data_IF_732250452930
#
_entry.id   IF_732250452930
#
_cell.length_a   1.000
_cell.length_b   1.000
_cell.length_c   1.000
_cell.angle_alpha   90.00
_cell.angle_beta   90.00
_cell.angle_gamma   90.00
#
_symmetry.space_group_name_H-M   'P 1'
#
loop_
_entity.id
_entity.type
_entity.pdbx_description
1 polymer ?
#
# COMPACT_ATOMS: atom_id res chain seq x y z
N UNK A 1 6.80 4.18 66.72
CA UNK A 1 5.98 5.25 65.52
C UNK A 1 5.02 3.84 64.95
N UNK A 2 4.03 4.67 64.85
CA UNK A 2 2.78 4.30 64.10
C UNK A 2 2.90 3.98 62.58
N UNK A 3 2.79 2.92 62.23
CA UNK A 3 2.66 3.26 60.41
C UNK A 3 0.84 2.67 59.88
N UNK A 4 1.03 3.12 58.82
CA UNK A 4 -0.17 2.75 57.92
C UNK A 4 0.33 2.14 56.97
N UNK A 5 0.29 1.37 56.25
CA UNK A 5 0.85 0.71 54.53
C UNK A 5 0.00 -0.42 53.78
N UNK A 6 0.29 -0.50 52.55
CA UNK A 6 -0.39 -1.72 51.60
C UNK A 6 0.82 -2.57 51.24
N UNK A 7 0.55 -3.48 50.87
CA UNK A 7 1.25 -4.81 50.66
C UNK A 7 1.56 -4.70 48.79
N UNK A 8 3.41 -3.62 48.45
CA UNK A 8 3.87 -3.90 47.39
C UNK A 8 4.91 -3.88 46.86
N UNK A 9 4.85 -5.33 46.44
CA UNK A 9 6.42 -6.26 46.42
C UNK A 9 6.83 -5.14 44.82
N UNK A 10 8.60 -4.64 45.11
CA UNK A 10 9.40 -4.60 46.25
C UNK A 10 9.34 -3.89 47.22
N UNK A 11 8.72 -3.26 47.59
CA UNK A 11 8.97 -1.98 48.06
C UNK A 11 7.99 -2.11 49.53
N UNK A 12 6.96 -2.86 49.86
CA UNK A 12 6.84 -3.68 51.13
C UNK A 12 6.04 -4.80 51.32
N UNK A 13 6.69 -5.87 51.67
CA UNK A 13 5.46 -7.16 51.65
C UNK A 13 5.66 -8.05 53.04
N UNK A 14 5.24 -8.65 53.40
CA UNK A 14 5.21 -9.21 54.61
C UNK A 14 5.17 -10.64 54.51
N UNK A 15 6.17 -11.38 54.88
CA UNK A 15 7.07 -12.73 54.81
C UNK A 15 7.00 -13.50 55.56
N UNK A 16 6.18 -14.36 56.82
CA UNK A 16 6.57 -15.61 57.63
C UNK A 16 6.71 -14.57 59.16
N UNK A 17 5.95 -13.36 59.49
CA UNK A 17 6.09 -12.67 60.17
C UNK A 17 6.97 -11.37 60.22
N UNK A 18 8.30 -11.35 59.37
CA UNK A 18 9.12 -10.66 59.25
C UNK A 18 8.09 -9.26 58.26
N UNK A 19 8.51 -7.83 58.04
CA UNK A 19 8.25 -7.49 57.16
C UNK A 19 9.86 -6.92 56.16
N UNK A 20 9.49 -7.33 55.11
CA UNK A 20 10.66 -7.25 54.36
C UNK A 20 10.20 -6.34 53.09
N UNK A 21 10.85 -5.40 52.38
CA UNK A 21 11.11 -4.27 51.50
C UNK A 21 12.53 -3.62 51.62
N UNK A 22 12.15 -2.52 50.88
CA UNK A 22 13.09 -1.30 50.56
C UNK A 22 12.04 -0.52 51.83
N UNK A 23 10.89 -0.11 51.99
CA UNK A 23 10.57 0.77 52.89
C UNK A 23 10.91 0.11 54.66
N UNK A 24 10.82 -0.48 54.40
CA UNK A 24 11.03 -1.21 56.53
C UNK A 24 12.61 -1.21 56.50
N UNK A 25 13.43 -1.26 55.45
CA UNK A 25 15.17 -1.19 55.70
C UNK A 25 15.07 0.19 56.04
N UNK A 26 14.80 0.61 54.96
CA UNK A 26 14.98 3.10 55.11
C UNK A 26 14.90 3.06 56.66
N UNK A 27 12.97 3.22 57.14
CA UNK A 27 12.65 3.40 57.87
C UNK A 27 13.12 3.03 59.36
N UNK A 28 13.79 1.60 59.33
CA UNK A 28 14.21 0.96 60.84
C UNK A 28 15.59 2.19 60.95
N UNK A 29 16.45 2.03 59.43
CA UNK A 29 17.97 2.74 59.34
C UNK A 29 17.25 4.42 60.20
N UNK A 30 16.86 5.00 59.32
CA UNK A 30 16.62 6.55 60.08
C UNK A 30 15.65 6.27 60.94
N UNK A 31 14.90 5.48 61.12
CA UNK A 31 14.86 5.96 62.99
C UNK A 31 15.66 5.56 63.53
N UNK A 32 16.60 4.29 63.67
CA UNK A 32 17.51 4.53 64.67
C UNK A 32 18.61 5.15 64.44
N UNK A 33 18.85 5.79 63.54
CA UNK A 33 19.83 6.80 63.05
C UNK A 33 19.34 8.34 63.28
N UNK A 34 17.77 8.42 63.50
CA UNK A 34 17.59 10.07 63.74
C UNK A 34 16.98 10.04 65.38
N UNK A 35 16.84 9.05 65.65
CA UNK A 35 15.89 9.39 66.70
C UNK A 35 16.99 9.16 68.26
N UNK A 36 17.95 8.24 67.79
CA UNK A 36 19.01 7.96 69.50
C UNK A 36 17.82 7.38 70.42
N UNK A 37 18.68 6.57 71.25
CA UNK A 37 18.30 5.52 71.83
C UNK A 37 17.65 7.18 73.86
N UNK A 38 16.32 6.73 73.74
CA UNK A 38 15.91 7.46 74.49
C UNK A 38 16.74 7.23 76.24
N UNK A 39 17.34 8.31 76.95
CA UNK A 39 17.91 8.72 78.10
C UNK A 39 16.95 7.95 79.16
N UNK A 40 16.15 8.21 79.24
CA UNK A 40 15.06 7.99 80.50
C UNK A 40 14.46 6.67 80.79
N UNK A 41 15.44 5.56 79.87
CA UNK A 41 14.74 3.70 80.04
C UNK A 41 13.64 3.52 79.31
N UNK A 42 13.28 4.06 78.13
CA UNK A 42 12.29 3.80 76.66
C UNK A 42 12.72 2.93 76.12
N UNK A 43 14.37 2.70 76.12
CA UNK A 43 14.98 2.12 74.98
C UNK A 43 15.04 2.82 73.20
N UNK A 44 15.55 2.21 72.42
CA UNK A 44 15.37 2.41 71.16
C UNK A 44 14.02 2.66 70.49
N UNK A 45 13.97 3.62 70.06
CA UNK A 45 13.09 3.86 68.78
C UNK A 45 12.74 3.13 67.75
N UNK A 46 11.42 1.99 67.62
CA UNK A 46 11.42 1.03 66.91
C UNK A 46 10.42 1.57 65.94
N UNK A 47 10.23 1.26 64.73
CA UNK A 47 8.84 1.57 64.01
C UNK A 47 7.82 0.39 64.13
N UNK A 48 6.64 0.48 64.09
CA UNK A 48 5.87 -0.59 64.28
C UNK A 48 4.63 -0.72 63.01
N UNK A 49 5.00 -1.65 62.41
CA UNK A 49 4.70 -2.46 61.40
C UNK A 49 3.30 -3.70 61.58
N UNK A 50 2.86 -3.53 62.85
CA UNK A 50 1.83 -4.26 63.05
C UNK A 50 0.68 -3.42 63.36
N UNK A 51 0.65 -2.27 64.33
CA UNK A 51 -0.16 -1.64 64.70
C UNK A 51 -0.09 -0.04 64.11
N UNK A 52 -2.02 0.27 63.83
CA UNK A 52 -1.99 1.93 63.73
C UNK A 52 -1.93 2.59 65.07
N UNK A 53 -2.25 4.15 65.20
CA UNK A 53 -2.38 4.66 66.34
C UNK A 53 -3.39 4.58 67.04
N UNK A 54 -4.15 4.03 66.35
CA UNK A 54 -5.77 3.65 66.68
C UNK A 54 -5.86 2.28 67.43
N UNK A 55 -4.92 1.62 67.68
CA UNK A 55 -4.52 -0.31 67.49
C UNK A 55 -4.89 -0.99 66.62
N UNK A 56 -5.60 -0.41 65.44
CA UNK A 56 -5.95 -1.68 63.92
C UNK A 56 -4.90 -2.07 63.66
N UNK A 57 -4.99 -2.67 62.71
CA UNK A 57 -3.94 -3.53 61.67
C UNK A 57 -3.38 -2.43 60.56
N UNK A 58 -2.24 -2.23 61.01
CA UNK A 58 -1.29 -1.33 60.00
C UNK A 58 -1.63 -2.21 58.81
N UNK A 59 -1.36 -3.13 58.51
CA UNK A 59 -1.32 -3.56 57.20
C UNK A 59 -3.07 -3.10 56.44
N UNK A 60 -3.06 -2.47 55.20
CA UNK A 60 -4.88 -2.21 54.80
C UNK A 60 -4.80 -3.41 53.39
N UNK A 61 -6.11 -3.41 53.28
CA UNK A 61 -6.50 -4.36 52.26
C UNK A 61 -5.92 -3.45 51.06
N UNK A 62 -6.48 -2.18 50.50
CA UNK A 62 -6.13 -0.69 49.49
C UNK A 62 -5.28 0.49 49.56
N UNK A 63 -4.46 0.39 48.80
CA UNK A 63 -3.44 2.08 48.69
C UNK A 63 -4.87 3.18 49.06
N UNK A 64 -6.05 2.98 48.64
CA UNK A 64 -7.19 3.81 48.71
C UNK A 64 -7.39 3.92 50.09
N UNK A 65 -7.01 3.04 51.23
CA UNK A 65 -7.46 2.96 52.69
C UNK A 65 -6.12 3.71 53.21
N UNK A 66 -4.95 3.37 52.34
CA UNK A 66 -3.92 3.84 53.45
C UNK A 66 -3.99 5.77 53.39
N UNK A 67 -4.60 6.31 52.11
CA UNK A 67 -5.10 7.48 51.67
C UNK A 67 -6.26 8.27 52.77
N UNK A 68 -7.15 7.49 52.90
CA UNK A 68 -8.14 7.64 53.83
C UNK A 68 -7.90 8.16 55.70
N UNK A 69 -7.29 6.99 55.71
CA UNK A 69 -6.32 6.88 57.24
C UNK A 69 -5.08 7.39 57.65
N UNK A 70 -5.00 8.33 57.01
CA UNK A 70 -3.49 9.47 56.72
C UNK A 70 -3.29 10.03 58.68
N UNK A 71 -4.15 10.13 58.94
CA UNK A 71 -4.51 10.88 60.70
C UNK A 71 -4.51 9.62 61.17
N UNK A 72 -4.52 8.47 61.31
CA UNK A 72 -3.81 7.30 62.24
C UNK A 72 -2.92 6.76 62.61
N UNK A 73 -2.33 7.27 61.63
CA UNK A 73 -0.39 6.92 61.78
C UNK A 73 0.30 8.08 61.44
N UNK A 74 2.02 8.00 62.37
CA UNK A 74 2.70 8.45 62.51
C UNK A 74 3.61 8.34 60.95
N UNK A 75 3.48 7.44 60.14
CA UNK A 75 4.24 7.37 58.99
C UNK A 75 3.16 6.40 57.89
N UNK A 76 2.82 7.10 56.72
CA UNK A 76 2.02 6.30 55.76
C UNK A 76 2.57 5.70 54.53
N UNK A 77 2.82 4.90 54.28
CA UNK A 77 3.55 4.17 52.95
C UNK A 77 2.74 2.73 52.36
N UNK A 78 2.94 2.98 50.87
CA UNK A 78 3.39 3.92 49.44
C UNK A 78 2.63 5.03 48.98
N UNK A 79 2.61 6.41 49.65
CA UNK A 79 2.17 7.44 49.20
C UNK A 79 2.60 7.78 47.86
N UNK A 80 2.07 7.91 46.90
CA UNK A 80 2.45 8.46 45.40
C UNK A 80 2.28 10.05 45.51
N UNK A 81 3.29 10.51 44.61
CA UNK A 81 3.23 11.60 44.88
C UNK A 81 3.86 12.56 43.20
N UNK A 82 3.73 13.97 43.13
CA UNK A 82 4.67 14.13 41.92
C UNK A 82 6.14 14.71 42.24
N UNK A 83 7.01 14.64 40.93
CA UNK A 83 8.45 14.75 41.42
C UNK A 83 8.38 16.37 42.06
N UNK A 84 9.18 16.59 42.92
CA UNK A 84 9.11 17.89 43.65
C UNK A 84 7.95 18.70 44.91
N UNK A 85 7.46 17.55 45.25
CA UNK A 85 5.82 17.42 45.88
C UNK A 85 6.56 17.78 47.52
N UNK A 86 6.54 18.44 47.98
CA UNK A 86 7.15 18.64 49.96
C UNK A 86 6.13 18.26 50.62
N UNK A 87 4.83 18.41 50.04
CA UNK A 87 3.79 18.16 51.34
C UNK A 87 2.44 17.17 50.57
N UNK A 88 1.96 16.36 51.42
CA UNK A 88 0.76 15.58 50.94
C UNK A 88 -0.43 16.00 51.99
N UNK A 89 -1.25 16.50 51.66
CA UNK A 89 -2.40 17.14 52.50
C UNK A 89 -1.78 18.18 53.83
N UNK A 90 -1.99 18.34 54.66
CA UNK A 90 -1.25 19.30 55.72
C UNK A 90 -0.04 18.16 56.31
N UNK A 91 0.37 17.07 55.84
CA UNK A 91 1.90 16.35 56.51
C UNK A 91 2.81 16.80 55.39
N UNK A 92 4.00 16.43 55.65
CA UNK A 92 5.39 16.92 55.29
C UNK A 92 5.80 15.11 54.04
N UNK A 93 5.20 15.27 53.08
CA UNK A 93 5.55 14.41 52.09
C UNK A 93 7.80 14.31 51.58
N UNK A 94 7.81 13.34 51.78
CA UNK A 94 9.43 12.80 51.51
C UNK A 94 9.69 11.91 50.07
N UNK A 95 10.08 11.86 49.02
CA UNK A 95 10.19 11.72 47.73
C UNK A 95 11.56 10.43 48.51
N UNK A 96 11.37 8.87 48.28
CA UNK A 96 12.30 8.06 49.05
C UNK A 96 13.01 7.38 47.07
N UNK A 97 12.27 7.13 46.15
CA UNK A 97 12.49 6.96 45.27
C UNK A 97 11.71 7.37 44.37
N UNK A 98 12.34 7.23 42.89
CA UNK A 98 11.19 7.61 41.68
C UNK A 98 10.92 6.15 41.27
N UNK A 99 9.53 5.75 40.83
CA UNK A 99 9.36 4.86 40.12
C UNK A 99 9.51 4.49 38.96
N UNK A 100 9.97 3.49 38.06
CA UNK A 100 10.16 3.21 36.80
C UNK A 100 9.54 3.62 35.66
N UNK A 101 8.29 4.15 35.87
CA UNK A 101 7.55 4.77 35.18
C UNK A 101 6.40 3.17 34.29
N UNK A 102 5.34 3.64 33.53
CA UNK A 102 4.59 2.77 33.21
C UNK A 102 4.85 2.39 31.80
N UNK A 103 4.70 0.98 31.32
CA UNK A 103 5.08 0.42 30.50
C UNK A 103 3.51 0.11 30.03
N UNK A 104 3.23 0.45 28.54
CA UNK A 104 1.79 0.13 27.54
C UNK A 104 2.00 -1.20 27.05
N UNK A 105 1.43 -2.56 27.07
CA UNK A 105 1.71 -3.87 26.49
C UNK A 105 0.59 -3.64 25.88
N UNK A 106 0.41 -3.01 24.22
CA UNK A 106 -0.28 -3.69 23.29
C UNK A 106 0.03 -4.87 22.08
N UNK A 107 -1.41 -5.11 22.32
CA UNK A 107 -1.55 -6.86 21.09
C UNK A 107 -1.08 -6.00 19.73
N UNK A 108 -0.20 -6.39 18.84
CA UNK A 108 0.71 -6.52 17.39
C UNK A 108 -0.53 -6.01 16.73
N UNK A 109 -0.78 -6.00 15.41
CA UNK A 109 -1.77 -6.01 14.56
C UNK A 109 -1.81 -7.13 13.86
N UNK A 110 -2.83 -7.50 14.08
CA UNK A 110 -3.17 -9.20 13.34
C UNK A 110 -2.86 -8.88 11.71
N UNK A 111 -2.44 -10.01 11.38
CA UNK A 111 -1.77 -10.10 9.23
C UNK A 111 -3.23 -9.42 9.13
N UNK A 112 -4.49 -9.45 9.01
CA UNK A 112 -5.63 -9.15 8.36
C UNK A 112 -5.77 -7.59 8.39
N UNK A 113 -5.42 -6.84 9.60
CA UNK A 113 -5.45 -5.16 9.71
C UNK A 113 -4.49 -4.70 8.59
N UNK A 114 -2.99 -5.38 8.34
CA UNK A 114 -2.37 -5.16 7.36
C UNK A 114 -2.29 -4.87 6.09
N UNK A 115 -3.84 -5.68 5.60
CA UNK A 115 -4.08 -5.94 4.43
C UNK A 115 -5.03 -4.75 4.26
N UNK A 116 -5.68 -4.89 4.80
CA UNK A 116 -6.87 -3.33 5.00
C UNK A 116 -6.02 -2.35 4.75
N UNK A 117 -4.51 -1.75 5.62
CA UNK A 117 -4.18 -0.92 5.55
C UNK A 117 -3.19 -0.49 4.06
N UNK A 118 -3.03 -1.44 3.52
CA UNK A 118 -2.35 -1.01 2.21
C UNK A 118 -3.05 -0.83 1.07
N UNK A 119 -4.31 -1.21 1.14
CA UNK A 119 -5.69 -0.92 0.35
C UNK A 119 -6.17 0.55 0.70
N UNK A 120 -5.92 1.25 1.69
CA UNK A 120 -6.17 2.20 2.68
C UNK A 120 -5.08 3.35 2.23
N UNK A 121 -3.98 2.82 2.00
CA UNK A 121 -3.19 4.09 1.62
C UNK A 121 -3.10 4.05 0.03
N UNK A 122 -3.54 2.54 -0.77
CA UNK A 122 -3.66 2.81 -2.19
C UNK A 122 -4.88 3.58 -2.66
N UNK A 123 -5.75 3.48 -2.27
CA UNK A 123 -6.93 4.29 -2.12
C UNK A 123 -7.02 5.99 -1.52
N UNK A 124 -6.02 6.46 -1.18
CA UNK A 124 -5.56 7.34 -0.36
C UNK A 124 -4.65 8.07 -1.71
N UNK A 125 -4.20 7.82 -2.28
CA UNK A 125 -3.70 7.94 -3.58
C UNK A 125 -4.07 7.67 -4.67
N UNK A 126 -5.06 7.50 -4.88
CA UNK A 126 -5.99 7.48 -5.73
C UNK A 126 -6.20 8.52 -6.32
N UNK A 127 -7.03 9.64 -5.51
CA UNK A 127 -7.71 11.09 -6.70
C UNK A 127 -6.55 11.53 -6.83
N UNK A 128 -5.29 11.73 -6.43
CA UNK A 128 -3.79 12.42 -6.80
C UNK A 128 -3.58 11.82 -8.19
N UNK A 129 -3.59 10.77 -8.29
CA UNK A 129 -3.22 9.68 -9.66
C UNK A 129 -4.03 10.72 -10.47
N UNK A 130 -5.83 10.26 -10.38
CA UNK A 130 -6.50 10.59 -11.13
C UNK A 130 -6.28 12.31 -11.76
N UNK A 131 -6.12 13.67 -10.34
CA UNK A 131 -5.76 14.36 -10.82
C UNK A 131 -4.67 14.97 -11.51
N UNK A 132 -3.40 13.92 -11.94
CA UNK A 132 -2.59 14.26 -12.58
C UNK A 132 -2.41 13.60 -13.91
N UNK A 133 -3.17 12.71 -14.14
CA UNK A 133 -3.71 12.38 -15.13
C UNK A 133 -4.56 13.17 -16.32
N UNK A 134 -5.30 13.91 -15.46
CA UNK A 134 -6.69 14.53 -15.76
C UNK A 134 -5.96 16.01 -15.61
N UNK A 135 -4.96 16.42 -15.64
CA UNK A 135 -4.11 17.59 -16.12
C UNK A 135 -3.22 17.38 -17.15
N UNK A 136 -2.78 15.91 -17.51
CA UNK A 136 -1.88 15.37 -18.70
C UNK A 136 -3.04 15.69 -19.77
N UNK A 137 -4.23 15.02 -19.87
CA UNK A 137 -5.31 14.79 -20.90
C UNK A 137 -5.37 16.94 -21.06
N UNK A 138 -5.74 17.48 -20.30
CA UNK A 138 -6.13 18.92 -20.62
C UNK A 138 -4.91 19.62 -21.42
N UNK A 139 -3.62 19.46 -20.51
CA UNK A 139 -2.38 19.98 -21.46
C UNK A 139 -2.23 18.98 -22.85
N UNK A 140 -2.97 18.18 -22.95
CA UNK A 140 -2.51 17.41 -24.43
C UNK A 140 -3.31 17.52 -25.02
N UNK A 141 -4.68 18.54 -24.47
CA UNK A 141 -5.62 18.95 -25.66
C UNK A 141 -5.29 20.52 -26.07
N UNK A 142 -4.78 21.01 -25.16
CA UNK A 142 -4.01 22.62 -25.31
C UNK A 142 -3.38 22.52 -26.71
N UNK A 143 -2.12 21.72 -26.07
CA UNK A 143 -0.99 21.88 -27.24
C UNK A 143 -1.38 20.85 -28.90
N UNK A 144 -2.26 19.79 -28.50
CA UNK A 144 -3.02 19.66 -30.01
C UNK A 144 -3.59 20.44 -30.50
N UNK A 145 -4.78 21.38 -29.75
CA UNK A 145 -5.28 22.82 -30.16
C UNK A 145 -4.28 23.76 -31.12
N UNK A 146 -2.84 23.95 -30.47
CA UNK A 146 -2.02 24.75 -31.05
C UNK A 146 -1.32 23.96 -32.03
N UNK A 147 -1.27 23.14 -32.32
CA UNK A 147 -0.39 22.46 -33.63
C UNK A 147 -0.90 21.49 -34.52
N UNK A 148 -2.15 21.64 -34.35
CA UNK A 148 -3.13 20.38 -35.19
C UNK A 148 -2.76 21.28 -36.44
N UNK A 149 -2.90 22.74 -36.81
CA UNK A 149 -2.93 23.17 -37.76
C UNK A 149 -1.44 23.05 -38.22
N UNK A 150 -0.15 23.46 -37.35
CA UNK A 150 0.68 23.69 -37.90
C UNK A 150 1.79 22.48 -38.24
N UNK A 151 1.68 21.39 -37.35
CA UNK A 151 1.81 20.12 -37.35
C UNK A 151 1.37 18.99 -37.30
N UNK A 152 0.56 18.81 -38.67
CA UNK A 152 -0.06 17.54 -38.53
C UNK A 152 0.53 16.33 -38.89
N UNK A 153 1.71 16.31 -39.27
CA UNK A 153 2.15 15.02 -39.40
C UNK A 153 2.10 14.56 -37.79
N UNK A 154 2.97 15.31 -36.74
CA UNK A 154 3.15 14.91 -35.36
C UNK A 154 1.91 14.95 -34.17
N UNK A 155 0.75 15.74 -35.12
CA UNK A 155 -0.58 15.92 -34.50
C UNK A 155 -1.05 15.85 -35.36
N UNK A 156 -2.18 14.53 -35.84
CA UNK A 156 -2.94 14.73 -36.34
C UNK A 156 -4.50 15.52 -36.32
N UNK A 157 -5.27 15.96 -37.51
CA UNK A 157 -6.52 16.41 -36.61
C UNK A 157 -7.71 15.92 -36.28
N UNK A 158 -7.73 14.72 -36.81
CA UNK A 158 -8.51 14.27 -36.38
C UNK A 158 -8.32 14.38 -34.58
N UNK A 159 -9.59 14.27 -34.17
CA UNK A 159 -9.93 14.51 -32.70
C UNK A 159 -9.30 13.90 -31.93
N UNK A 160 -9.96 12.19 -31.74
CA UNK A 160 -9.82 11.00 -31.11
C UNK A 160 -8.45 10.62 -30.97
N UNK A 161 -7.55 10.60 -32.45
CA UNK A 161 -6.15 10.38 -32.32
C UNK A 161 -5.42 11.57 -31.91
N UNK A 162 -5.46 12.84 -32.34
CA UNK A 162 -4.72 13.63 -32.18
C UNK A 162 -4.82 14.60 -30.41
N UNK A 163 -5.82 14.13 -29.36
CA UNK A 163 -5.98 13.54 -28.11
C UNK A 163 -5.10 12.64 -27.23
N UNK A 164 -4.61 11.38 -27.89
CA UNK A 164 -3.64 10.67 -27.42
C UNK A 164 -2.71 10.74 -27.16
N UNK A 165 -2.21 11.30 -29.05
CA UNK A 165 -0.89 12.10 -29.12
C UNK A 165 -0.73 12.76 -28.30
N UNK A 166 -1.47 14.03 -28.32
CA UNK A 166 -1.53 15.03 -26.99
C UNK A 166 -0.95 14.61 -25.81
N UNK A 167 -1.78 13.58 -24.84
CA UNK A 167 -1.78 12.91 -24.32
C UNK A 167 -0.26 11.98 -23.82
N UNK A 168 0.16 11.61 -25.18
CA UNK A 168 1.34 10.71 -24.85
C UNK A 168 2.47 11.75 -24.50
N UNK A 169 2.60 13.03 -25.16
CA UNK A 169 3.31 14.11 -25.01
C UNK A 169 3.17 14.87 -23.98
N UNK A 170 2.13 14.57 -23.06
CA UNK A 170 2.05 15.04 -21.96
C UNK A 170 2.52 14.76 -21.11
N UNK A 171 2.48 13.21 -20.93
CA UNK A 171 2.63 12.46 -20.63
C UNK A 171 4.28 11.81 -19.96
N UNK A 172 4.99 12.30 -21.09
CA UNK A 172 6.39 11.74 -21.57
C UNK A 172 7.37 13.08 -21.59
N UNK A 173 6.40 14.15 -21.64
CA UNK A 173 6.84 15.29 -21.06
C UNK A 173 7.01 15.82 -19.23
N UNK A 174 5.92 15.50 -18.86
CA UNK A 174 5.64 15.77 -17.35
C UNK A 174 6.10 14.37 -16.25
N UNK A 175 6.45 13.38 -16.77
CA UNK A 175 7.68 12.39 -16.57
C UNK A 175 8.88 13.06 -16.63
N UNK A 176 9.22 13.23 -17.53
CA UNK A 176 10.81 14.26 -17.97
C UNK A 176 11.32 13.23 -18.68
N UNK A 177 10.60 12.17 -19.34
CA UNK A 177 11.28 11.21 -20.58
C UNK A 177 11.95 11.84 -21.66
N UNK A 178 11.22 12.62 -21.75
CA UNK A 178 11.12 13.84 -23.25
C UNK A 178 12.06 12.93 -24.45
N UNK A 179 11.03 11.66 -24.51
CA UNK A 179 11.77 10.87 -25.96
C UNK A 179 12.00 11.70 -27.26
N UNK A 180 11.45 13.10 -27.44
CA UNK A 180 11.67 13.79 -29.05
C UNK A 180 10.61 13.23 -29.72
N UNK A 181 10.09 12.24 -29.84
CA UNK A 181 8.98 11.54 -31.08
C UNK A 181 8.07 12.83 -31.44
N UNK A 182 7.83 13.57 -30.27
CA UNK A 182 6.54 14.47 -30.79
C UNK A 182 7.65 15.88 -30.35
N UNK A 183 7.20 16.77 -31.15
CA UNK A 183 7.94 17.94 -30.86
C UNK A 183 6.65 19.64 -31.21
N UNK A 184 6.42 20.40 -30.67
CA UNK A 184 5.71 21.46 -31.18
C UNK A 184 6.69 22.02 -31.88
N UNK A 185 5.89 22.43 -33.11
CA UNK A 185 6.67 23.69 -33.73
C UNK A 185 6.27 25.22 -34.10
N UNK A 186 5.07 25.22 -33.39
CA UNK A 186 4.27 26.62 -32.81
C UNK A 186 5.38 27.27 -32.31
N UNK A 187 4.97 28.41 -32.55
CA UNK A 187 5.67 29.25 -31.48
C UNK A 187 4.94 29.52 -30.13
N UNK A 188 3.82 29.74 -30.42
CA UNK A 188 2.52 29.69 -28.84
C UNK A 188 2.90 28.10 -28.43
N UNK A 189 2.96 26.61 -29.23
CA UNK A 189 3.10 25.71 -28.90
C UNK A 189 4.04 25.10 -27.71
N UNK A 190 5.57 26.26 -28.01
CA UNK A 190 6.83 25.83 -27.79
C UNK A 190 7.13 27.11 -26.41
N UNK A 191 5.95 28.18 -26.15
CA UNK A 191 5.93 28.37 -24.75
C UNK A 191 5.12 27.90 -24.02
N UNK A 192 3.89 27.18 -24.64
CA UNK A 192 3.19 26.37 -23.78
C UNK A 192 3.83 25.18 -23.48
N UNK A 193 4.90 24.69 -23.90
CA UNK A 193 5.94 23.57 -23.90
C UNK A 193 6.79 23.67 -22.54
N UNK A 194 7.33 25.30 -22.39
CA UNK A 194 8.00 25.62 -21.33
C UNK A 194 7.53 25.68 -20.21
N UNK A 195 5.78 26.45 -20.32
CA UNK A 195 5.12 26.70 -19.34
C UNK A 195 4.86 25.09 -18.44
N UNK A 196 4.55 23.85 -19.58
CA UNK A 196 4.16 22.49 -19.02
C UNK A 196 5.24 21.67 -18.47
N UNK A 197 6.27 21.83 -18.95
CA UNK A 197 7.75 21.51 -17.92
C UNK A 197 7.84 21.92 -16.76
N UNK A 198 7.80 22.79 -16.45
CA UNK A 198 7.86 24.00 -15.23
C UNK A 198 6.55 23.38 -14.09
N UNK A 199 5.12 23.41 -14.59
CA UNK A 199 4.32 22.83 -13.82
C UNK A 199 4.31 21.23 -13.72
N UNK A 200 4.70 20.37 -14.83
CA UNK A 200 4.69 19.16 -14.84
C UNK A 200 5.56 18.62 -13.24
N UNK A 201 6.95 19.14 -13.52
CA UNK A 201 8.04 18.97 -12.30
C UNK A 201 7.28 19.63 -10.85
N UNK A 202 6.83 20.72 -10.64
CA UNK A 202 5.45 20.44 -9.59
C UNK A 202 4.45 19.81 -9.34
N UNK A 203 3.85 19.09 -9.88
CA UNK A 203 3.02 18.64 -10.44
C UNK A 203 3.55 16.83 -9.48
N UNK A 204 4.97 16.46 -10.57
CA UNK A 204 5.41 15.57 -10.45
C UNK A 204 5.88 15.38 -8.28
N UNK A 205 6.23 16.71 -7.94
CA UNK A 205 7.07 16.81 -6.83
C UNK A 205 5.72 16.69 -5.66
N UNK A 206 4.78 17.39 -6.35
CA UNK A 206 3.62 17.00 -4.92
C UNK A 206 2.89 15.36 -5.25
N UNK A 207 3.18 14.80 -6.08
CA UNK A 207 2.82 13.21 -6.45
C UNK A 207 3.48 12.72 -5.02
N UNK A 208 4.66 12.81 -5.50
CA UNK A 208 5.69 12.28 -4.64
C UNK A 208 5.56 12.86 -2.86
N UNK A 209 5.44 13.97 -2.88
CA UNK A 209 5.55 14.26 -1.27
C UNK A 209 3.67 13.44 -0.90
N UNK A 210 2.73 13.74 -1.12
CA UNK A 210 1.47 13.03 -1.05
C UNK A 210 1.63 11.70 -1.17
N UNK A 211 2.26 10.98 -1.88
CA UNK A 211 2.75 9.71 -1.46
C UNK A 211 3.51 9.64 0.07
N UNK A 212 4.71 10.13 -0.05
CA UNK A 212 5.65 10.52 1.20
C UNK A 212 4.60 10.82 2.47
N UNK A 213 3.94 11.44 2.56
CA UNK A 213 2.50 11.84 3.81
C UNK A 213 1.97 10.26 3.79
N UNK A 214 1.11 10.12 3.13
CA UNK A 214 0.38 8.78 3.05
C UNK A 214 1.22 7.70 4.36
N UNK A 215 2.55 7.35 3.51
CA UNK A 215 3.45 6.32 4.04
C UNK A 215 3.56 7.06 5.68
N UNK A 216 4.21 7.93 5.94
CA UNK A 216 4.73 8.67 7.28
C UNK A 216 3.36 9.08 7.91
N UNK A 217 2.07 8.87 7.42
CA UNK A 217 0.64 8.74 8.55
C UNK A 217 0.72 7.77 8.78
N UNK A 218 1.26 6.36 8.40
CA UNK A 218 1.08 5.13 9.34
C UNK A 218 2.06 4.86 10.38
N UNK A 219 3.17 5.14 9.99
CA UNK A 219 5.34 5.36 10.68
C UNK A 219 4.22 6.09 11.42
N UNK A 220 3.71 7.13 12.15
CA UNK A 220 3.43 7.70 13.23
C UNK A 220 2.48 7.52 13.83
N UNK A 221 1.05 6.96 12.91
CA UNK A 221 0.15 6.00 13.83
C UNK A 221 0.60 5.05 14.71
N UNK A 222 1.80 3.92 14.27
CA UNK A 222 2.37 3.17 14.47
C UNK A 222 3.12 3.25 15.75
N UNK A 223 4.09 4.00 16.09
CA UNK A 223 5.29 4.23 16.54
C UNK A 223 4.57 5.64 17.76
N UNK A 224 3.96 6.30 16.81
CA UNK A 224 4.15 7.90 18.06
C UNK A 224 2.90 8.15 18.93
N UNK A 225 1.45 7.49 18.44
CA UNK A 225 0.67 7.52 19.24
C UNK A 225 -0.76 6.71 19.02
N UNK A 226 -0.69 5.49 19.38
CA UNK A 226 -1.70 5.14 20.41
C UNK A 226 -2.12 6.16 21.60
N UNK A 227 -2.51 7.39 21.36
CA UNK A 227 -2.88 8.43 22.10
C UNK A 227 -3.61 7.64 23.28
N UNK A 228 -3.32 7.24 24.02
CA UNK A 228 -3.71 7.19 26.02
C UNK A 228 -5.14 7.54 25.31
N UNK A 229 -5.25 9.08 25.96
CA UNK A 229 -6.39 9.93 25.39
C UNK A 229 -7.39 8.80 24.50
N UNK A 230 -8.66 8.45 25.24
CA UNK A 230 -9.53 7.69 24.66
C UNK A 230 -9.11 6.35 23.92
N UNK A 231 -8.57 5.68 24.58
CA UNK A 231 -8.35 4.55 23.66
C UNK A 231 -8.54 3.62 25.28
N UNK A 232 -9.33 2.05 25.07
CA UNK A 232 -9.95 1.70 26.02
C UNK A 232 -8.17 0.75 26.65
N UNK A 233 -8.42 1.00 27.63
CA UNK A 233 -7.16 0.40 28.72
C UNK A 233 -7.57 -0.81 29.97
N UNK A 234 -6.95 -1.63 29.92
CA UNK A 234 -6.83 -2.04 31.29
C UNK A 234 -6.10 -2.15 32.04
N UNK A 235 -6.45 -1.65 33.40
CA UNK A 235 -5.52 -1.38 34.43
C UNK A 235 -6.28 -1.96 35.38
N UNK A 236 -5.25 -1.97 36.90
CA UNK A 236 -6.15 -2.51 38.11
C UNK A 236 -6.53 -1.14 38.93
N UNK A 237 -7.65 -1.39 39.54
CA UNK A 237 -8.25 -0.59 39.83
C UNK A 237 -7.23 0.29 40.99
N UNK A 238 -7.33 1.19 40.95
CA UNK A 238 -6.74 2.39 42.37
C UNK A 238 -5.26 2.31 42.30
N UNK A 239 -4.55 1.48 40.51
CA UNK A 239 -2.89 1.56 40.48
C UNK A 239 -2.88 2.97 39.91
N UNK A 240 -1.40 2.88 40.30
CA UNK A 240 -0.49 3.90 39.42
C UNK A 240 -0.93 4.56 37.74
N UNK A 241 -1.17 3.20 37.69
CA UNK A 241 -0.95 2.73 35.56
C UNK A 241 -2.60 3.22 35.91
N UNK A 242 -3.44 2.89 36.50
CA UNK A 242 -4.90 3.64 36.49
C UNK A 242 -5.17 5.23 36.48
N UNK A 243 -4.33 5.12 37.47
CA UNK A 243 -4.63 7.18 37.89
C UNK A 243 -3.81 8.06 36.59
N UNK A 244 -2.65 7.17 35.97
CA UNK A 244 -1.75 8.01 34.63
C UNK A 244 -2.50 7.76 33.47
N UNK A 245 -3.97 6.33 33.27
CA UNK A 245 -4.24 6.62 32.04
C UNK A 245 -5.73 7.49 32.52
N UNK A 246 -6.51 7.37 33.40
CA UNK A 246 -7.34 8.38 33.65
C UNK A 246 -6.95 10.13 33.28
N UNK A 247 -5.77 10.57 33.85
CA UNK A 247 -4.94 11.65 33.92
C UNK A 247 -4.87 12.43 32.02
N UNK A 248 -4.51 10.97 31.45
CA UNK A 248 -4.50 10.52 29.87
C UNK A 248 -5.68 10.42 29.38
N UNK A 249 -6.85 10.91 30.23
CA UNK A 249 -8.17 10.51 29.45
C UNK A 249 -8.33 9.45 28.38
N UNK A 250 -7.85 8.13 29.28
CA UNK A 250 -8.04 7.16 28.47
C UNK A 250 -9.55 6.25 29.11
N UNK A 251 -10.11 5.54 28.17
CA UNK A 251 -11.82 4.50 28.64
C UNK A 251 -10.89 3.61 29.59
N UNK A 252 -10.12 3.90 30.94
CA UNK A 252 -10.28 2.64 31.77
C UNK A 252 -11.45 1.45 32.02
N UNK A 253 -10.86 0.35 31.71
CA UNK A 253 -12.18 -0.96 32.29
C UNK A 253 -11.23 -0.96 33.59
N UNK A 254 -11.85 -1.07 34.84
CA UNK A 254 -11.00 -1.83 36.14
C UNK A 254 -11.11 -3.04 36.21
N UNK A 255 -10.80 -3.58 35.96
CA UNK A 255 -9.64 -5.45 35.97
C UNK A 255 -9.91 -5.68 37.64
N UNK A 256 -11.44 -5.98 38.28
CA UNK A 256 -11.54 -6.03 39.53
C UNK A 256 -10.42 -7.36 39.39
N UNK A 257 -9.53 -6.76 40.82
CA UNK A 257 -8.84 -8.02 40.83
C UNK A 257 -9.22 -9.46 41.72
N UNK A 258 -10.59 -10.02 41.53
CA UNK A 258 -11.33 -10.94 41.77
C UNK A 258 -10.72 -12.45 41.39
N UNK A 259 -10.20 -13.22 42.53
CA UNK A 259 -10.35 -14.82 42.19
C UNK A 259 -9.36 -15.47 41.47
N UNK A 260 -7.71 -14.69 41.40
CA UNK A 260 -6.76 -15.91 40.67
C UNK A 260 -5.69 -15.95 41.91
N UNK A 261 -6.12 -16.44 43.22
CA UNK A 261 -5.18 -16.51 44.18
C UNK A 261 -4.91 -17.75 44.65
N UNK A 262 -4.61 -18.85 43.82
CA UNK A 262 -4.42 -20.06 44.21
C UNK A 262 -3.73 -21.22 43.22
N UNK A 263 -3.07 -20.40 41.56
CA UNK A 263 -2.56 -20.84 41.11
C UNK A 263 -0.85 -20.50 41.00
N UNK A 264 -1.25 -18.75 41.31
CA UNK A 264 0.00 -18.34 41.63
C UNK A 264 1.34 -19.16 43.02
N UNK A 265 0.66 -19.76 43.41
CA UNK A 265 1.62 -19.79 44.88
C UNK A 265 2.35 -21.48 44.58
N UNK A 266 1.75 -22.63 43.45
CA UNK A 266 2.62 -23.18 42.64
C UNK A 266 3.56 -22.88 42.06
N UNK A 267 3.14 -21.73 41.19
CA UNK A 267 3.85 -21.62 40.04
C UNK A 267 5.33 -20.58 40.46
N UNK A 268 4.88 -20.02 42.23
CA UNK A 268 5.78 -19.43 42.83
C UNK A 268 6.69 -19.90 43.04
N UNK A 269 6.13 -21.10 44.08
CA UNK A 269 7.46 -22.23 44.64
C UNK A 269 7.91 -22.87 43.79
N UNK A 270 7.71 -22.90 42.50
CA UNK A 270 8.87 -23.86 41.20
C UNK A 270 9.31 -22.75 40.86
N UNK A 271 9.27 -21.28 40.49
CA UNK A 271 10.27 -20.28 40.26
C UNK A 271 10.99 -19.72 41.49
N UNK A 272 10.70 -20.22 42.99
CA UNK A 272 11.41 -19.72 43.95
C UNK A 272 12.42 -21.18 44.09
N UNK A 273 12.28 -22.08 43.97
CA UNK A 273 12.98 -23.42 44.48
C UNK A 273 14.10 -23.07 43.34
N UNK A 274 14.11 -23.00 41.91
CA UNK A 274 15.12 -22.99 41.09
C UNK A 274 15.11 -21.54 40.80
N UNK A 275 15.03 -20.60 41.19
CA UNK A 275 15.72 -19.28 41.36
C UNK A 275 16.86 -18.67 41.04
N UNK A 276 17.88 -19.53 41.52
CA UNK A 276 19.35 -19.15 41.00
C UNK A 276 19.70 -20.01 39.49
N UNK A 277 18.93 -21.42 39.47
CA UNK A 277 19.16 -21.74 38.20
C UNK A 277 18.46 -21.30 37.09
N UNK A 278 17.38 -20.61 37.26
CA UNK A 278 16.46 -19.42 36.45
C UNK A 278 17.10 -18.27 36.28
N UNK A 279 17.41 -17.82 37.05
CA UNK A 279 18.23 -15.97 36.33
C UNK A 279 19.33 -16.17 36.22
N UNK A 280 20.51 -17.29 36.82
CA UNK A 280 21.29 -17.64 36.07
C UNK A 280 21.05 -18.16 33.75
N UNK A 281 20.24 -19.27 34.49
CA UNK A 281 20.46 -19.33 33.14
C UNK A 281 19.03 -17.97 32.20
N UNK A 282 18.33 -17.26 32.93
CA UNK A 282 17.81 -16.23 32.42
C UNK A 282 19.17 -14.78 32.15
N UNK A 283 19.80 -14.81 33.06
CA UNK A 283 20.96 -13.91 32.58
C UNK A 283 22.00 -14.23 31.30
N UNK A 284 22.31 -15.29 30.94
CA UNK A 284 22.74 -16.04 30.16
C UNK A 284 22.25 -16.38 29.09
N UNK A 285 21.03 -16.49 28.85
CA UNK A 285 19.91 -16.65 27.91
C UNK A 285 19.07 -15.19 27.40
N UNK A 286 19.14 -14.64 28.41
CA UNK A 286 18.50 -13.02 28.57
C UNK A 286 19.82 -11.89 28.11
N UNK A 287 20.26 -11.90 26.48
CA UNK A 287 20.81 -11.32 26.36
C UNK A 287 20.21 -9.83 27.05
N UNK A 288 20.58 -8.89 27.60
CA UNK A 288 20.28 -7.63 27.66
C UNK A 288 19.72 -6.97 26.11
N UNK A 289 18.56 -6.88 25.66
CA UNK A 289 18.26 -6.03 24.32
C UNK A 289 18.68 -4.87 24.84
N UNK A 290 19.84 -4.71 24.46
CA UNK A 290 20.29 -3.16 24.16
C UNK A 290 19.16 -2.29 23.58
N UNK A 291 18.70 -1.40 24.83
CA UNK A 291 18.03 -0.51 24.28
C UNK A 291 18.61 0.34 23.73
N UNK A 292 17.78 -0.28 22.18
CA UNK A 292 17.90 0.82 20.82
C UNK A 292 16.98 2.31 21.31
N UNK A 293 17.67 3.24 21.74
CA UNK A 293 17.41 5.06 21.90
C UNK A 293 17.22 4.88 20.47
N UNK A 294 16.79 3.97 19.51
CA UNK A 294 16.07 4.61 18.15
C UNK A 294 14.81 4.84 18.64
N UNK A 295 14.29 6.46 18.57
CA UNK A 295 12.91 6.56 18.20
C UNK A 295 12.75 5.18 17.11
N UNK A 296 12.02 4.21 17.49
CA UNK A 296 11.67 3.13 16.36
C UNK A 296 10.12 3.52 15.53
N UNK A 297 10.52 4.94 14.73
CA UNK A 297 9.55 4.85 13.76
C UNK A 297 10.19 3.49 13.14
N UNK A 298 8.26 2.66 13.75
CA UNK A 298 8.73 1.45 12.96
C UNK A 298 8.50 1.39 11.52
N UNK A 299 9.38 1.81 10.97
CA UNK A 299 9.96 2.06 9.33
C UNK A 299 8.99 0.95 8.68
N UNK A 300 8.01 1.57 7.45
CA UNK A 300 6.85 0.41 7.12
C UNK A 300 8.17 -0.28 6.69
N UNK A 301 8.11 -1.55 6.58
CA UNK A 301 8.68 -2.63 6.14
C UNK A 301 8.61 -3.07 4.02
N UNK A 302 7.97 -1.84 3.64
CA UNK A 302 7.68 -1.37 2.63
C UNK A 302 8.91 -1.01 2.13
N UNK A 303 10.02 -0.04 2.29
CA UNK A 303 11.03 0.05 1.89
C UNK A 303 12.43 -0.39 2.59
N UNK A 304 12.53 -1.21 3.75
CA UNK A 304 13.28 -2.03 4.22
C UNK A 304 13.55 -3.48 3.24
N UNK A 305 14.37 -3.50 3.14
CA UNK A 305 15.43 -5.32 1.73
C UNK A 305 14.79 -6.19 3.29
N UNK A 306 14.98 -5.95 4.10
CA UNK A 306 14.85 -7.61 5.10
C UNK A 306 13.90 -7.82 5.54
N UNK A 307 12.40 -6.83 4.94
CA UNK A 307 11.08 -7.30 5.89
C UNK A 307 10.44 -7.81 4.73
N UNK A 308 9.70 -8.73 5.05
CA UNK A 308 8.75 -9.57 4.25
C UNK A 308 7.86 -9.26 3.34
N UNK A 309 7.42 -7.71 3.67
CA UNK A 309 6.55 -6.82 3.13
C UNK A 309 7.09 -6.76 1.76
N UNK A 310 8.00 -6.09 2.17
CA UNK A 310 8.89 -5.89 0.45
C UNK A 310 9.18 -6.42 0.01
N UNK A 311 9.53 -7.90 0.20
CA UNK A 311 9.84 -9.23 -1.01
C UNK A 311 8.07 -9.48 -1.58
N UNK A 312 7.45 -9.56 -0.49
CA UNK A 312 5.95 -9.44 -1.03
C UNK A 312 5.07 -8.84 -2.14
N UNK A 313 5.67 -7.58 -2.22
CA UNK A 313 4.95 -6.01 -2.67
C UNK A 313 6.11 -6.21 -4.17
N UNK A 314 7.50 -6.48 -3.81
CA UNK A 314 7.89 -6.61 -5.33
C UNK A 314 7.84 -7.37 -6.45
N UNK A 315 7.39 -9.31 -5.69
CA UNK A 315 7.12 -10.24 -5.82
C UNK A 315 5.77 -10.47 -6.84
N UNK A 316 4.45 -9.53 -6.48
CA UNK A 316 3.87 -8.85 -6.85
C UNK A 316 3.55 -8.06 -8.04
N UNK A 317 4.69 -6.89 -8.08
CA UNK A 317 4.61 -5.98 -9.15
C UNK A 317 5.73 -7.03 -10.38
N UNK A 318 6.40 -7.64 -10.42
CA UNK A 318 7.01 -8.81 -10.69
C UNK A 318 6.40 -9.81 -11.91
N UNK A 319 5.42 -10.39 -10.85
CA UNK A 319 4.31 -11.34 -11.39
C UNK A 319 3.39 -10.27 -12.86
N UNK A 320 3.22 -9.28 -11.76
CA UNK A 320 2.27 -8.30 -12.65
C UNK A 320 2.57 -7.64 -13.83
N UNK A 321 4.30 -7.45 -14.13
CA UNK A 321 4.76 -6.94 -15.14
C UNK A 321 5.04 -8.43 -15.62
N UNK A 322 5.30 -9.58 -15.33
CA UNK A 322 4.91 -11.09 -16.26
C UNK A 322 4.05 -11.20 -16.78
N UNK A 323 2.90 -10.93 -16.22
CA UNK A 323 1.87 -11.45 -17.05
C UNK A 323 1.10 -10.30 -17.90
N UNK A 324 1.36 -8.89 -17.73
CA UNK A 324 1.38 -7.88 -18.83
C UNK A 324 2.14 -8.14 -19.86
N UNK A 325 3.59 -8.40 -19.48
CA UNK A 325 4.08 -8.76 -20.49
C UNK A 325 4.05 -10.32 -21.50
N UNK A 326 3.68 -10.81 -20.95
CA UNK A 326 3.01 -12.45 -21.98
C UNK A 326 1.50 -11.79 -22.53
N UNK A 327 0.72 -10.95 -21.46
CA UNK A 327 -0.34 -10.37 -22.75
C UNK A 327 0.62 -9.62 -24.16
N UNK A 328 1.06 -8.69 -23.66
CA UNK A 328 1.33 -8.03 -25.03
C UNK A 328 2.11 -8.67 -25.89
N UNK A 329 2.62 -9.87 -25.64
CA UNK A 329 3.30 -10.68 -26.26
C UNK A 329 2.39 -11.76 -27.19
N UNK A 330 1.30 -12.34 -26.43
CA UNK A 330 -0.18 -12.88 -27.29
C UNK A 330 -0.96 -11.85 -27.93
N UNK A 331 -1.02 -11.17 -27.69
CA UNK A 331 -1.74 -9.66 -28.20
C UNK A 331 -0.83 -9.50 -29.79
N UNK A 332 0.80 -9.53 -29.91
CA UNK A 332 1.20 -8.86 -30.62
C UNK A 332 1.51 -9.91 -31.68
N UNK A 333 1.72 -11.07 -31.17
CA UNK A 333 1.52 -12.53 -31.76
C UNK A 333 0.11 -12.49 -32.46
N UNK A 334 -0.82 -12.54 -32.06
CA UNK A 334 -2.40 -12.59 -32.29
C UNK A 334 -2.51 -11.51 -33.94
N UNK A 335 -2.33 -10.42 -33.41
CA UNK A 335 -1.41 -8.62 -34.54
C UNK A 335 -1.28 -9.79 -35.31
N UNK A 336 0.13 -10.42 -35.49
CA UNK A 336 1.16 -10.59 -36.98
C UNK A 336 0.47 -11.63 -37.13
N UNK A 337 -0.20 -12.88 -36.53
CA UNK A 337 -0.79 -13.87 -37.55
C UNK A 337 -2.24 -13.10 -38.02
N UNK A 338 -2.68 -12.57 -37.24
CA UNK A 338 -4.14 -11.74 -38.19
C UNK A 338 -3.75 -11.18 -39.28
N UNK A 339 -2.29 -10.44 -39.69
CA UNK A 339 -2.10 -9.73 -40.66
C UNK A 339 -1.74 -11.15 -41.84
N UNK A 340 -0.89 -11.18 -41.20
CA UNK A 340 -0.27 -13.11 -42.19
C UNK A 340 -1.26 -13.57 -42.78
N UNK A 341 -2.50 -13.81 -42.07
CA UNK A 341 -3.34 -14.54 -42.84
C UNK A 341 -4.41 -13.69 -43.52
N UNK A 342 -4.50 -12.45 -43.57
CA UNK A 342 -5.53 -11.29 -44.24
C UNK A 342 -3.93 -11.00 -45.62
N UNK A 343 -3.06 -11.13 -45.68
CA UNK A 343 -2.41 -10.76 -46.76
C UNK A 343 -2.20 -12.37 -47.46
N UNK A 344 -2.05 -13.33 -47.19
CA UNK A 344 -2.43 -14.53 -47.48
C UNK A 344 -3.05 -14.68 -48.31
N UNK A 345 -4.77 -14.32 -47.49
CA UNK A 345 -6.17 -14.30 -48.09
C UNK A 345 -5.94 -13.30 -49.20
N UNK A 346 -5.48 -12.36 -49.25
CA UNK A 346 -5.31 -11.26 -50.89
C UNK A 346 -4.44 -11.72 -51.34
N UNK A 347 -3.25 -12.28 -50.99
CA UNK A 347 -2.68 -13.10 -52.43
C UNK A 347 -3.23 -13.96 -52.77
N UNK A 348 -4.09 -15.30 -52.49
CA UNK A 348 -4.64 -15.78 -53.34
C UNK A 348 -5.81 -15.53 -53.86
N UNK A 349 -6.91 -14.43 -53.49
CA UNK A 349 -7.54 -14.10 -54.42
C UNK A 349 -6.94 -13.58 -55.60
N UNK A 350 -5.47 -12.15 -55.36
CA UNK A 350 -5.01 -11.84 -56.32
C UNK A 350 -4.40 -13.25 -57.49
N UNK A 351 -3.89 -14.80 -57.14
CA UNK A 351 -3.58 -15.48 -58.09
C UNK A 351 -5.25 -16.03 -58.91
N UNK A 352 -6.03 -16.15 -58.05
CA UNK A 352 -6.89 -16.83 -58.65
C UNK A 352 -7.57 -15.30 -59.66
N UNK A 353 -7.71 -13.74 -59.73
CA UNK A 353 -7.82 -13.38 -60.64
C UNK A 353 -7.07 -13.38 -62.11
N UNK A 354 -6.08 -13.64 -61.99
CA UNK A 354 -4.72 -14.08 -62.96
C UNK A 354 -4.93 -14.57 -63.59
N UNK A 355 -5.67 -15.91 -63.34
CA UNK A 355 -5.92 -17.37 -63.67
C UNK A 355 -6.87 -17.00 -64.67
N UNK A 356 -8.15 -16.18 -63.98
CA UNK A 356 -9.40 -15.69 -64.72
C UNK A 356 -9.21 -15.07 -65.80
N UNK A 357 -8.25 -14.22 -65.53
CA UNK A 357 -8.03 -13.34 -67.01
C UNK A 357 -7.04 -14.09 -67.81
N UNK A 358 -6.17 -14.85 -67.53
CA UNK A 358 -5.50 -15.56 -68.61
C UNK A 358 -6.86 -16.44 -69.29
N UNK A 359 -7.45 -17.11 -68.35
CA UNK A 359 -8.67 -18.48 -69.33
C UNK A 359 -9.34 -17.47 -70.46
N UNK A 360 -10.25 -16.03 -69.72
CA UNK A 360 -10.82 -15.47 -70.56
C UNK A 360 -9.97 -14.99 -71.91
N UNK A 361 -8.65 -14.03 -71.14
CA UNK A 361 -8.13 -13.93 -72.59
C UNK A 361 -7.64 -14.78 -73.65
N UNK A 362 -7.73 -16.78 -73.40
CA UNK A 362 -7.20 -17.33 -73.86
C UNK A 362 -8.87 -17.69 -74.31
N UNK A 363 -9.63 -17.92 -74.34
CA UNK A 363 -10.86 -17.94 -74.73
C UNK A 363 -11.33 -16.87 -76.12
N UNK A 364 -11.21 -15.55 -75.28
CA UNK A 364 -11.63 -14.43 -76.69
C UNK A 364 -10.77 -14.87 -77.51
N UNK A 365 -9.29 -15.42 -77.61
CA UNK A 365 -8.24 -15.33 -78.89
C UNK A 365 -8.63 -16.98 -79.66
N UNK A 366 -9.33 -18.02 -79.09
CA UNK A 366 -9.66 -18.93 -79.58
C UNK A 366 -11.24 -18.67 -80.59
N UNK A 367 -12.11 -17.73 -79.63
CA UNK A 367 -13.42 -17.35 -80.12
C UNK A 367 -13.20 -16.37 -81.62
N UNK A 368 -12.56 -15.45 -81.49
CA UNK A 368 -11.94 -14.27 -82.30
C UNK A 368 -11.52 -15.13 -83.94
N UNK A 369 -10.19 -16.38 -83.52
CA UNK A 369 -9.95 -17.54 -84.56
C UNK A 369 -11.07 -17.49 -85.35
N UNK A 370 -11.62 -18.81 -84.34
CA UNK A 370 -13.10 -19.37 -85.12
C UNK A 370 -14.42 -18.44 -85.86
N UNK A 371 -14.62 -17.35 -85.52
CA UNK A 371 -15.37 -16.19 -85.90
C UNK A 371 -14.69 -15.84 -87.27
N UNK A 372 -13.10 -15.73 -86.76
CA UNK A 372 -12.45 -15.18 -88.28
C UNK A 372 -12.24 -16.13 -89.71
N UNK A 373 -12.17 -17.61 -89.21
CA UNK A 373 -12.16 -18.71 -89.76
C UNK A 373 -13.75 -19.07 -90.83
N UNK A 374 -14.90 -18.46 -89.70
CA UNK A 374 -16.29 -18.91 -90.20
C UNK A 374 -16.39 -17.23 -91.29
N UNK A 375 -16.07 -16.22 -91.06
CA UNK A 375 -16.21 -15.08 -91.85
C UNK A 375 -15.62 -15.49 -92.97
N UNK A 376 -14.43 -16.05 -93.22
CA UNK A 376 -13.29 -16.42 -94.49
C UNK A 376 -14.50 -17.33 -95.07
N UNK A 377 -14.56 -18.18 -94.70
CA UNK A 377 -15.44 -19.52 -95.00
C UNK A 377 -17.03 -19.33 -95.78
N UNK A 378 -17.50 -18.14 -94.71
CA UNK A 378 -18.50 -17.73 -95.54
C UNK A 378 -18.59 -16.66 -97.05
N UNK A 379 -17.36 -15.81 -96.88
CA UNK A 379 -16.63 -14.91 -98.08
C UNK A 379 -16.81 -16.47 -99.01
N UNK A 380 -16.53 -17.15 -98.65
CA UNK A 380 -15.48 -18.34 -100.36
C UNK A 380 -16.84 -18.66 -100.65
N UNK A 381 -17.97 -19.10 -100.08
CA UNK A 381 -19.26 -19.86 -100.38
C UNK A 381 -20.04 -18.69 -100.69
N UNK A 382 -20.07 -17.69 -100.82
CA UNK A 382 -20.79 -16.36 -101.11
C UNK A 382 -20.17 -16.16 -102.14
N UNK A 383 -19.28 -15.96 -102.45
CA UNK A 383 -18.49 -16.12 -103.92
C UNK A 383 -18.56 -16.97 -104.77
N UNK A 384 -18.48 -18.07 -104.49
CA UNK A 384 -19.31 -19.56 -105.01
C UNK A 384 -20.53 -19.19 -105.75
N UNK A 385 -21.27 -18.76 -104.82
CA UNK A 385 -23.07 -19.09 -104.81
C UNK A 385 -23.10 -18.09 -106.07
N UNK A 386 -22.54 -16.59 -106.21
CA UNK A 386 -22.27 -15.71 -107.12
C UNK A 386 -22.29 -16.08 -108.14
N UNK A 387 -20.63 -17.08 -108.21
CA UNK A 387 -20.03 -17.63 -109.56
C UNK A 387 -21.30 -18.63 -110.19
N UNK A 388 -21.37 -19.19 -109.14
CA UNK A 388 -23.14 -20.40 -110.11
C UNK A 388 -24.58 -19.75 -110.03
N UNK A 389 -24.46 -18.81 -109.67
CA UNK A 389 -25.84 -17.77 -110.16
C UNK A 389 -25.20 -17.10 -111.34
N UNK A 390 -24.21 -17.01 -111.25
CA UNK A 390 -23.52 -15.87 -113.32
C UNK A 390 -23.66 -17.29 -113.92
N UNK A 391 -23.36 -18.24 -113.41
CA UNK A 391 -22.78 -19.42 -114.92
C UNK A 391 -24.26 -20.11 -115.20
N UNK A 392 -25.13 -19.87 -114.01
CA UNK A 392 -27.03 -20.18 -114.27
C UNK A 392 -27.51 -19.41 -115.17
N UNK A 393 -26.96 -18.18 -114.89
CA UNK A 393 -27.60 -16.83 -116.26
C UNK A 393 -26.76 -17.09 -117.10
N UNK A 394 -25.57 -17.38 -117.78
CA UNK A 394 -25.37 -17.50 -119.01
C UNK A 394 -25.68 -18.91 -119.68
N UNK A 395 -26.12 -19.63 -118.85
CA UNK A 395 -26.63 -20.67 -119.25
C UNK A 395 -28.21 -20.47 -119.74
N UNK A 396 -29.04 -20.19 -118.93
CA UNK A 396 -30.47 -19.69 -119.51
C UNK A 396 -30.47 -18.42 -120.50
N UNK A 397 -29.56 -17.58 -120.72
CA UNK A 397 -29.18 -16.51 -122.13
C UNK A 397 -28.92 -17.79 -123.08
N UNK A 398 -28.19 -18.93 -123.31
CA UNK A 398 -27.70 -19.41 -124.41
C UNK A 398 -28.51 -20.54 -124.88
N UNK A 399 -29.30 -21.57 -124.08
CA UNK A 399 -30.47 -22.22 -124.20
C UNK A 399 -31.89 -21.09 -124.48
N UNK A 400 -32.16 -19.76 -124.44
CA UNK A 400 -33.33 -18.79 -124.62
C UNK A 400 -32.69 -18.34 -126.31
N UNK A 401 -31.47 -18.50 -126.69
CA UNK A 401 -31.44 -18.29 -127.62
C UNK A 401 -30.66 -19.08 -128.65
N UNK A 402 -30.77 -20.63 -128.34
CA UNK A 402 -30.71 -21.72 -129.25
C UNK A 402 -32.39 -22.01 -129.37
N UNK A 403 -33.51 -21.84 -128.43
CA UNK A 403 -34.86 -21.87 -129.08
C UNK A 403 -35.15 -20.56 -130.10
N UNK A 404 -34.57 -19.66 -130.63
CA UNK A 404 -34.99 -18.98 -131.18
C UNK A 404 -34.45 -19.65 -132.94
N UNK A 405 -33.22 -20.45 -133.00
CA UNK A 405 -32.70 -21.05 -134.34
C UNK A 405 -33.18 -22.01 -135.07
N UNK A 406 -34.45 -22.64 -134.20
CA UNK A 406 -35.01 -23.83 -134.76
C UNK A 406 -36.34 -23.29 -135.47
N UNK A 407 -37.00 -22.05 -135.58
CA UNK A 407 -37.80 -21.67 -136.61
C UNK A 407 -37.56 -21.14 -137.95
#
# INVERSE_FOLDING_TARGET
>A
MTTNWYSVPPYMSRKEGSYEGLFPFILDWVTRTCCMPCINGHGPTAVDYEHDRGGMTAEKDNVSVVHKNEYEADMSFPIEGYKGQSRYGTYRYVPLMESAGVAFVASLPTAGEKTNFVIMVCTACFPMLVMTILMMLLAGTVLWALESNTNPEEFPKLFTRGLWEGFWWAYTTCTTLGYGDKVPRSVLGRLFTIAWTLAGLVIMSLLVAEMTNALISYSVLQTTNRKIYGAKIGAIQASPEFALGVRKTARMNPVLAGASMKLEKCFLDFVELNKGDISHKIEETVKTPTLHDESIAEDIGLLDPTADQFYLSVLGALILFAVASLCGLAYHTHRVLKQRANTAAYNHLATIRREMEQEVNRFYRRFSEIVNKLRKTHIRERRLFLASKRSNFYQIKHTSYRSYAEY
#
